data_IF_510398726905
#
_entry.id   IF_510398726905
#
_cell.length_a   1.000
_cell.length_b   1.000
_cell.length_c   1.000
_cell.angle_alpha   90.00
_cell.angle_beta   90.00
_cell.angle_gamma   90.00
#
_symmetry.space_group_name_H-M   'P 1'
#
loop_
_entity.id
_entity.type
_entity.pdbx_description
1 polymer ?
#
# COMPACT_ATOMS: atom_id res chain seq x y z
N UNK A 1 -2.29 -0.05 -0.83
CA UNK A 1 -3.97 -1.04 -1.64
C UNK A 1 -3.56 -1.84 -2.92
N UNK A 2 -3.49 -3.17 -2.71
CA UNK A 2 -3.43 -3.98 -4.14
C UNK A 2 -4.51 -4.02 -4.72
N UNK A 3 -4.49 -3.92 -5.77
CA UNK A 3 -5.61 -4.08 -6.55
C UNK A 3 -5.74 -4.28 -8.15
N UNK A 4 -6.20 -5.54 -8.91
CA UNK A 4 -6.05 -5.63 -10.30
C UNK A 4 -6.24 -4.67 -11.15
N UNK A 5 -7.19 -2.97 -10.84
CA UNK A 5 -7.19 -1.66 -11.23
C UNK A 5 -6.73 -1.02 -10.65
N UNK A 6 -5.65 -0.20 -10.94
CA UNK A 6 -5.07 0.57 -10.05
C UNK A 6 -5.20 1.92 -9.71
N UNK A 7 -6.86 2.54 -10.72
CA UNK A 7 -7.67 3.20 -10.38
C UNK A 7 -8.19 3.47 -9.15
N UNK A 8 -9.08 2.03 -8.93
CA UNK A 8 -9.79 1.62 -7.50
C UNK A 8 -8.33 1.26 -6.77
N UNK A 9 -7.68 0.97 -6.87
CA UNK A 9 -6.46 0.83 -5.31
C UNK A 9 -6.27 2.02 -4.83
N UNK A 10 -6.13 2.69 -5.99
CA UNK A 10 -5.73 4.79 -5.24
C UNK A 10 -6.90 5.00 -5.13
N UNK A 11 -8.54 5.28 -5.29
CA UNK A 11 -9.66 5.37 -4.31
C UNK A 11 -9.55 4.69 -2.97
N UNK A 12 -9.06 3.73 -2.76
CA UNK A 12 -9.50 2.87 -1.44
C UNK A 12 -8.22 3.40 -0.44
N UNK A 13 -6.88 3.66 -1.36
CA UNK A 13 -5.87 3.57 -0.53
C UNK A 13 -6.28 5.04 0.05
N UNK A 14 -6.49 5.98 -0.48
CA UNK A 14 -6.67 7.53 0.18
C UNK A 14 -8.15 7.60 1.17
N UNK A 15 -8.66 7.07 1.27
CA UNK A 15 -9.76 6.99 1.96
C UNK A 15 -9.83 6.15 2.60
N UNK A 16 -8.64 4.45 3.27
CA UNK A 16 -8.25 4.30 4.16
C UNK A 16 -7.15 5.33 5.14
N UNK A 17 -6.80 5.72 4.20
CA UNK A 17 -5.83 6.91 4.92
C UNK A 17 -6.58 7.92 5.42
N UNK A 18 -7.43 8.61 4.86
CA UNK A 18 -8.43 9.37 5.44
C UNK A 18 -9.33 9.32 6.55
N UNK A 19 -9.45 7.78 6.88
CA UNK A 19 -10.74 7.21 7.25
C UNK A 19 -9.25 7.16 8.97
N UNK A 20 -8.24 6.66 9.07
CA UNK A 20 -7.01 6.73 9.92
C UNK A 20 -6.76 7.87 10.69
N UNK A 21 -6.75 8.88 9.53
CA UNK A 21 -5.82 10.45 9.83
C UNK A 21 -6.51 11.23 9.92
N UNK A 22 -7.81 10.71 9.04
CA UNK A 22 -8.16 12.37 8.61
C UNK A 22 -7.72 13.54 8.28
N UNK A 23 -7.35 14.76 8.45
CA UNK A 23 -7.39 15.99 7.73
C UNK A 23 -5.98 16.24 8.58
N UNK A 24 -5.13 15.73 9.29
CA UNK A 24 -4.41 15.40 10.32
C UNK A 24 -3.10 15.58 9.73
N UNK A 25 -2.82 15.31 8.53
CA UNK A 25 -1.91 14.85 7.57
C UNK A 25 -1.78 15.67 6.18
N UNK A 26 -1.56 16.83 6.59
CA UNK A 26 -1.27 17.58 4.83
C UNK A 26 -0.75 16.90 3.83
N UNK A 27 -0.93 16.27 2.64
CA UNK A 27 -0.84 15.25 1.69
C UNK A 27 -0.82 14.13 1.91
N UNK A 28 -1.15 13.14 2.86
CA UNK A 28 -1.35 12.34 3.40
C UNK A 28 -1.92 11.42 2.31
N UNK A 29 -3.02 11.66 1.31
CA UNK A 29 -3.16 10.88 0.32
C UNK A 29 -1.70 10.88 -0.91
N UNK A 30 -0.98 11.47 -0.49
CA UNK A 30 -0.10 11.21 -1.94
C UNK A 30 1.13 10.32 -0.86
N UNK A 31 1.06 9.61 0.19
CA UNK A 31 2.20 8.83 0.75
C UNK A 31 1.80 7.25 0.53
N UNK A 32 0.65 6.89 -0.15
CA UNK A 32 0.65 5.73 0.11
C UNK A 32 0.85 5.27 -1.22
N UNK A 33 1.80 3.72 -0.97
CA UNK A 33 1.96 2.56 -1.99
C UNK A 33 0.71 2.02 -2.61
N UNK A 34 0.17 2.15 -4.00
CA UNK A 34 -0.79 1.31 -4.37
C UNK A 34 -1.09 1.22 -5.85
N UNK A 35 -1.97 0.14 -5.89
CA UNK A 35 -1.79 -0.10 -7.89
C UNK A 35 -1.91 -1.82 -8.01
N UNK A 36 -1.58 -2.27 -8.68
CA UNK A 36 -1.42 -3.38 -9.09
C UNK A 36 -0.10 -4.14 -8.28
N UNK A 37 -0.07 -5.50 -8.30
CA UNK A 37 1.06 -6.17 -8.08
C UNK A 37 2.29 -4.82 -8.16
N UNK A 38 2.24 -5.30 -9.68
CA UNK A 38 3.90 -4.70 -10.55
C UNK A 38 3.96 -3.51 -10.00
N UNK A 39 2.86 -2.26 -9.72
CA UNK A 39 3.05 -0.81 -9.37
C UNK A 39 3.59 -0.70 -7.62
N UNK A 40 2.86 -1.31 -6.92
CA UNK A 40 3.34 -1.94 -5.65
C UNK A 40 4.87 -2.21 -5.71
N UNK A 41 5.21 -3.31 -6.33
CA UNK A 41 6.63 -3.61 -5.80
C UNK A 41 7.48 -2.63 -6.77
N UNK A 42 7.23 -1.87 -8.06
CA UNK A 42 8.15 -1.11 -8.20
C UNK A 42 8.36 0.16 -7.33
N UNK A 43 6.89 0.83 -6.59
CA UNK A 43 6.93 1.58 -5.40
C UNK A 43 7.50 1.67 -4.40
N UNK A 44 7.63 0.42 -4.03
CA UNK A 44 8.66 -0.26 -2.36
C UNK A 44 10.14 -0.65 -3.59
N UNK A 45 10.46 -1.25 -4.60
CA UNK A 45 11.81 -0.69 -5.03
C UNK A 45 12.30 0.82 -4.62
N UNK A 46 11.60 1.70 -5.27
CA UNK A 46 12.10 2.96 -5.30
C UNK A 46 12.46 3.42 -3.53
N UNK A 47 11.77 2.97 -2.84
CA UNK A 47 11.84 3.51 -1.52
C UNK A 47 13.14 2.43 -0.67
N UNK A 48 13.18 0.95 -1.33
CA UNK A 48 14.46 0.50 -0.54
C UNK A 48 15.52 1.28 -1.12
N UNK A 49 15.10 1.34 -2.61
CA UNK A 49 16.82 2.14 -3.28
C UNK A 49 16.96 3.49 -2.94
N UNK A 50 16.11 4.40 -1.61
CA UNK A 50 17.02 5.73 -1.08
C UNK A 50 17.71 4.97 0.20
N UNK A 51 17.74 3.69 0.30
CA UNK A 51 18.35 3.33 1.39
C UNK A 51 17.49 2.83 2.78
N UNK A 52 16.07 2.77 2.41
CA UNK A 52 15.73 1.85 3.57
C UNK A 52 16.18 0.25 3.79
N UNK A 53 16.29 0.29 4.90
CA UNK A 53 16.78 -1.14 5.23
C UNK A 53 15.81 -1.93 6.04
N UNK A 54 14.29 -1.04 6.66
CA UNK A 54 13.16 -1.54 7.34
C UNK A 54 12.60 -1.21 6.53
N UNK A 55 11.08 -2.05 5.40
CA UNK A 55 9.99 -1.00 5.11
C UNK A 55 8.76 -2.40 6.02
N UNK A 56 8.02 -0.88 6.69
CA UNK A 56 6.80 -1.39 7.60
C UNK A 56 5.97 -1.05 6.77
N UNK A 57 4.97 -2.38 6.44
CA UNK A 57 4.16 -2.53 5.32
C UNK A 57 2.46 -2.54 6.55
N UNK A 58 2.02 -1.65 6.22
CA UNK A 58 0.56 -1.47 6.74
C UNK A 58 -0.47 -1.51 6.04
N UNK A 59 -1.56 -2.38 5.53
CA UNK A 59 -2.11 -2.45 5.01
C UNK A 59 -3.58 -1.11 5.61
N UNK A 60 -3.99 -0.31 5.01
CA UNK A 60 -5.23 0.61 5.26
C UNK A 60 -6.85 0.21 4.68
N UNK A 61 -6.87 -1.04 4.64
CA UNK A 61 -8.29 -1.63 4.35
C UNK A 61 -9.51 -0.92 5.60
N UNK A 62 -10.86 -0.99 5.28
CA UNK A 62 -12.13 -0.56 6.50
C UNK A 62 -12.31 -1.67 7.03
N UNK A 63 -11.90 -2.77 7.12
CA UNK A 63 -11.55 -3.67 7.86
C UNK A 63 -10.66 -4.97 8.12
N UNK A 64 -10.76 -5.37 9.16
CA UNK A 64 -10.17 -6.30 9.44
C UNK A 64 -10.43 -7.41 8.50
N UNK A 65 -10.81 -8.42 7.91
CA UNK A 65 -11.28 -9.19 6.61
C UNK A 65 -10.45 -8.51 5.15
N UNK A 66 -10.56 -7.73 5.13
CA UNK A 66 -9.90 -6.72 4.03
C UNK A 66 -8.40 -6.67 4.36
N UNK A 67 -8.01 -6.01 5.18
CA UNK A 67 -6.60 -6.02 5.69
C UNK A 67 -5.90 -7.83 5.55
N UNK A 68 -6.74 -8.28 5.97
CA UNK A 68 -5.99 -9.98 6.04
C UNK A 68 -5.70 -10.25 4.59
N UNK A 69 -6.72 -10.07 3.38
CA UNK A 69 -7.03 -9.89 2.39
C UNK A 69 -5.52 -9.70 1.69
N UNK A 70 -5.16 -8.06 2.04
CA UNK A 70 -4.19 -7.21 1.82
C UNK A 70 -3.07 -7.78 1.89
N UNK A 71 -2.64 -8.46 3.23
CA UNK A 71 -1.45 -9.10 3.84
C UNK A 71 -0.89 -10.42 3.12
N UNK A 72 -2.25 -11.48 2.50
CA UNK A 72 -2.25 -12.17 1.91
C UNK A 72 -1.29 -12.44 0.69
N UNK A 73 -1.82 -10.80 0.03
CA UNK A 73 -1.74 -10.44 -1.64
C UNK A 73 -0.02 -10.08 -1.19
N UNK A 74 0.22 -8.80 -0.31
CA UNK A 74 1.67 -8.44 -0.30
C UNK A 74 2.32 -9.79 0.11
N UNK A 75 2.18 -10.91 0.60
CA UNK A 75 3.45 -12.52 0.94
C UNK A 75 2.88 -13.07 -0.14
N UNK A 76 1.76 -12.82 -1.03
CA UNK A 76 2.10 -14.21 -2.43
C UNK A 76 2.64 -13.45 -3.69
N UNK A 77 2.08 -12.19 -3.67
CA UNK A 77 2.66 -11.32 -4.73
C UNK A 77 3.73 -10.60 -5.10
N UNK A 78 4.05 -9.65 -3.76
CA UNK A 78 4.59 -8.72 -3.89
C UNK A 78 6.25 -9.13 -3.17
N UNK A 79 6.33 -9.57 -1.87
CA UNK A 79 6.88 -9.14 -0.84
C UNK A 79 8.21 -10.40 -1.34
N UNK A 80 7.87 -11.54 -2.20
CA UNK A 80 9.01 -12.35 -2.83
C UNK A 80 9.52 -11.80 -4.22
N UNK A 81 9.14 -10.45 -4.60
CA UNK A 81 9.66 -9.99 -5.78
C UNK A 81 10.92 -8.66 -5.10
N UNK A 82 10.91 -8.28 -3.91
CA UNK A 82 11.62 -7.17 -3.50
C UNK A 82 13.31 -8.06 -2.44
N UNK A 83 13.33 -8.92 -2.99
CA UNK A 83 14.87 -9.98 -3.05
C UNK A 83 15.74 -9.93 -4.13
#
# INVERSE_FOLDING_TARGET
MIDDDATRARERVVEGLHNIYGDSIPGGENVGVSGTPADVIRGLREVIDTGAEMLLLNPVGPDVPQNREQMERLAAEVIPQLS
#
